data_IF_268660014149
#
_entry.id   IF_268660014149
#
_cell.length_a   1.000
_cell.length_b   1.000
_cell.length_c   1.000
_cell.angle_alpha   90.00
_cell.angle_beta   90.00
_cell.angle_gamma   90.00
#
_symmetry.space_group_name_H-M   'P 1'
#
loop_
_entity.id
_entity.type
_entity.pdbx_description
1 polymer ?
#
# COMPACT_ATOMS: atom_id res chain seq x y z
N UNK A 1 -32.38 -5.59 -29.53
CA UNK A 1 -31.02 -5.45 -29.70
C UNK A 1 -30.78 -3.65 -29.54
N UNK A 2 -30.44 -3.24 -28.68
CA UNK A 2 -29.68 -2.13 -29.16
C UNK A 2 -28.71 -1.35 -30.19
N UNK A 3 -28.13 -1.08 -31.18
CA UNK A 3 -27.25 -1.07 -32.50
C UNK A 3 -26.22 -0.76 -31.52
N UNK A 4 -25.75 -0.29 -30.57
CA UNK A 4 -24.67 0.17 -29.79
C UNK A 4 -23.65 -1.02 -29.75
N UNK A 5 -24.42 -2.23 -29.33
CA UNK A 5 -23.36 -3.43 -29.29
C UNK A 5 -22.81 -4.22 -30.02
N UNK A 6 -23.00 -3.45 -31.20
CA UNK A 6 -22.66 -4.23 -32.91
C UNK A 6 -21.09 -4.07 -33.02
N UNK A 7 -20.56 -5.34 -33.70
CA UNK A 7 -19.19 -5.75 -33.49
C UNK A 7 -18.52 -4.23 -33.97
N UNK A 8 -19.54 -3.38 -35.06
CA UNK A 8 -19.21 -1.95 -36.04
C UNK A 8 -18.71 -0.97 -35.11
N UNK A 9 -18.77 -1.19 -33.64
CA UNK A 9 -18.79 0.06 -32.58
C UNK A 9 -17.84 -0.53 -31.74
N UNK A 10 -16.77 -1.40 -31.70
CA UNK A 10 -15.80 -1.62 -31.25
C UNK A 10 -15.13 -0.81 -30.96
N UNK A 11 -14.47 -0.17 -32.02
CA UNK A 11 -13.76 1.09 -31.94
C UNK A 11 -14.15 2.23 -30.91
N UNK A 12 -15.30 2.94 -31.22
CA UNK A 12 -15.74 3.64 -30.37
C UNK A 12 -16.26 3.22 -28.62
N UNK A 13 -15.98 2.21 -28.43
CA UNK A 13 -16.48 1.84 -27.30
C UNK A 13 -14.86 1.80 -26.46
N UNK A 14 -13.82 1.42 -27.25
CA UNK A 14 -12.83 1.82 -27.11
C UNK A 14 -12.08 3.39 -26.65
N UNK A 15 -12.79 4.31 -27.68
CA UNK A 15 -12.84 5.51 -27.07
C UNK A 15 -13.47 5.94 -26.04
N UNK A 16 -14.71 5.34 -25.40
CA UNK A 16 -15.60 5.78 -24.93
C UNK A 16 -14.93 5.39 -23.37
N UNK A 17 -13.77 3.97 -23.09
CA UNK A 17 -13.37 3.88 -22.30
C UNK A 17 -12.02 4.58 -22.42
N UNK A 18 -11.52 5.34 -23.31
CA UNK A 18 -10.22 5.84 -22.85
C UNK A 18 -10.50 7.33 -22.87
N UNK A 19 -11.55 7.91 -22.67
CA UNK A 19 -12.46 9.16 -22.34
C UNK A 19 -12.53 8.97 -21.17
N UNK A 20 -13.01 7.75 -20.61
CA UNK A 20 -13.47 7.73 -18.98
C UNK A 20 -12.32 7.70 -17.83
N UNK A 21 -11.12 7.08 -18.90
CA UNK A 21 -9.79 6.77 -18.39
C UNK A 21 -8.50 7.89 -18.19
N UNK A 22 -9.40 8.99 -19.30
CA UNK A 22 -8.03 9.96 -19.10
C UNK A 22 -7.65 11.08 -17.72
N UNK A 23 -8.78 10.98 -17.05
CA UNK A 23 -8.31 11.89 -16.21
C UNK A 23 -7.53 11.11 -14.93
N UNK A 24 -8.27 9.63 -14.73
CA UNK A 24 -7.70 8.85 -13.85
C UNK A 24 -8.52 7.61 -14.22
N UNK A 25 -7.78 6.60 -14.19
CA UNK A 25 -8.24 4.78 -14.53
C UNK A 25 -9.09 4.58 -13.81
N UNK A 26 -9.87 5.24 -12.52
CA UNK A 26 -11.00 4.87 -11.78
C UNK A 26 -11.99 5.50 -12.33
N UNK A 27 -12.12 6.00 -13.36
CA UNK A 27 -13.52 6.63 -14.43
C UNK A 27 -14.03 5.32 -14.77
N UNK A 28 -13.40 4.25 -15.22
CA UNK A 28 -14.09 3.11 -16.29
C UNK A 28 -14.22 2.07 -15.03
N UNK A 29 -14.17 1.88 -13.71
CA UNK A 29 -14.46 1.72 -12.47
C UNK A 29 -16.45 0.67 -12.76
N UNK A 30 -16.77 1.89 -13.28
CA UNK A 30 -18.52 1.47 -13.31
C UNK A 30 -18.79 0.65 -14.71
N UNK A 31 -18.05 0.89 -15.42
CA UNK A 31 -18.39 -0.10 -16.61
C UNK A 31 -17.80 -1.79 -16.36
N UNK A 32 -17.05 -2.36 -15.16
CA UNK A 32 -17.31 -3.57 -14.82
C UNK A 32 -18.48 -4.24 -14.24
N UNK A 33 -19.82 -2.92 -14.08
CA UNK A 33 -21.03 -3.37 -13.81
C UNK A 33 -21.92 -3.49 -15.37
N UNK A 34 -21.32 -2.89 -16.26
CA UNK A 34 -22.35 -3.05 -17.59
C UNK A 34 -22.83 -4.30 -18.32
N UNK A 35 -22.03 -4.37 -19.10
CA UNK A 35 -22.00 -5.81 -19.19
C UNK A 35 -20.68 -6.58 -19.49
N UNK A 36 -20.86 -7.81 -20.37
CA UNK A 36 -19.21 -8.44 -20.70
C UNK A 36 -18.77 -7.95 -21.37
N UNK A 37 -18.44 -6.96 -22.66
CA UNK A 37 -17.61 -6.54 -23.22
C UNK A 37 -16.97 -4.98 -22.88
N UNK A 38 -17.88 -4.46 -22.00
CA UNK A 38 -17.39 -3.25 -21.37
C UNK A 38 -16.51 -3.75 -20.22
N UNK A 39 -16.95 -4.52 -19.51
CA UNK A 39 -16.33 -5.09 -18.28
C UNK A 39 -14.56 -5.66 -18.54
N UNK A 40 -14.81 -6.49 -20.02
CA UNK A 40 -13.72 -6.57 -20.57
C UNK A 40 -12.64 -5.93 -20.52
N UNK A 41 -13.24 -4.58 -21.68
CA UNK A 41 -12.55 -3.63 -22.17
C UNK A 41 -12.05 -2.80 -20.91
N UNK A 42 -12.60 -2.49 -19.68
CA UNK A 42 -12.48 -2.20 -18.52
C UNK A 42 -11.67 -2.65 -17.36
N UNK A 43 -11.22 -3.99 -17.54
CA UNK A 43 -9.92 -5.09 -17.09
C UNK A 43 -8.92 -4.99 -17.65
N UNK A 44 -8.88 -4.63 -18.81
CA UNK A 44 -7.76 -4.86 -19.66
C UNK A 44 -7.31 -3.38 -19.48
N UNK A 45 -8.17 -1.89 -19.57
CA UNK A 45 -7.69 -0.75 -19.16
C UNK A 45 -7.34 -0.49 -17.74
N UNK A 46 -7.65 -0.76 -16.16
CA UNK A 46 -7.23 -1.27 -15.40
C UNK A 46 -6.05 -1.59 -14.99
N UNK A 47 -5.88 -3.09 -15.76
CA UNK A 47 -4.85 -4.08 -15.71
C UNK A 47 -3.30 -3.55 -15.99
N UNK A 48 -3.88 -2.28 -17.36
CA UNK A 48 -2.87 -1.87 -17.92
C UNK A 48 -2.33 -0.39 -17.45
N UNK A 49 -3.14 -0.32 -16.95
CA UNK A 49 -2.80 1.10 -15.75
C UNK A 49 -1.70 0.44 -14.87
N UNK A 50 -1.78 -0.99 -14.33
CA UNK A 50 -0.65 -0.93 -13.55
C UNK A 50 0.47 -1.52 -14.13
N UNK A 51 0.33 -2.34 -14.77
CA UNK A 51 1.71 -2.88 -16.16
C UNK A 51 1.94 -2.15 -16.60
N UNK A 52 2.06 -0.71 -17.20
CA UNK A 52 2.89 0.81 -17.36
C UNK A 52 4.18 1.33 -15.96
N UNK A 53 3.41 0.88 -14.81
CA UNK A 53 4.48 1.09 -14.39
C UNK A 53 5.83 0.60 -14.33
N UNK A 54 7.17 2.07 -14.37
CA UNK A 54 8.18 1.58 -14.47
C UNK A 54 9.17 2.34 -13.68
N UNK A 55 10.28 1.57 -13.23
CA UNK A 55 11.41 2.33 -12.79
C UNK A 55 11.99 3.61 -13.51
N UNK A 56 12.39 4.85 -12.59
CA UNK A 56 12.98 5.85 -13.49
C UNK A 56 13.97 5.96 -13.05
N UNK A 57 14.46 5.31 -11.81
CA UNK A 57 15.84 5.89 -11.29
C UNK A 57 15.45 5.38 -9.55
N UNK A 58 16.77 5.54 -8.89
CA UNK A 58 16.28 5.94 -7.53
C UNK A 58 16.34 6.97 -6.93
N UNK A 59 15.94 7.78 -5.95
CA UNK A 59 16.39 9.15 -5.47
C UNK A 59 17.53 9.02 -4.56
N UNK A 60 18.18 10.08 -4.95
CA UNK A 60 19.83 9.98 -4.18
C UNK A 60 19.86 10.02 -3.01
N UNK A 61 18.98 10.75 -2.27
CA UNK A 61 18.63 10.98 -0.75
C UNK A 61 18.01 9.88 -0.12
N UNK A 62 16.80 9.62 -0.27
CA UNK A 62 16.29 8.45 0.19
C UNK A 62 16.33 6.93 -0.16
N UNK A 63 17.25 6.87 -1.18
CA UNK A 63 17.28 5.65 -1.89
C UNK A 63 15.81 4.68 -2.45
N UNK A 64 14.79 5.61 -2.38
CA UNK A 64 13.50 4.61 -2.93
C UNK A 64 13.89 5.12 -4.65
N UNK A 65 12.98 3.79 -5.23
CA UNK A 65 12.80 3.84 -6.74
C UNK A 65 11.64 4.74 -6.62
N UNK A 66 12.15 5.59 -7.66
CA UNK A 66 10.90 6.92 -8.31
C UNK A 66 10.46 6.11 -9.73
N UNK A 67 8.97 5.83 -9.48
CA UNK A 67 8.26 5.33 -10.14
C UNK A 67 7.38 5.95 -11.37
N UNK A 68 7.00 5.47 -12.28
CA UNK A 68 6.07 6.12 -13.09
C UNK A 68 5.23 5.24 -13.15
N UNK A 69 4.03 5.85 -13.14
CA UNK A 69 2.32 4.71 -13.25
C UNK A 69 2.19 4.05 -12.10
N UNK A 70 1.22 3.26 -11.79
CA UNK A 70 0.29 3.37 -10.56
C UNK A 70 1.25 2.19 -9.73
N UNK A 71 1.35 2.05 -8.69
CA UNK A 71 2.00 1.18 -7.79
C UNK A 71 1.35 1.07 -6.30
N UNK A 72 1.64 0.20 -5.33
CA UNK A 72 1.31 0.30 -3.94
C UNK A 72 2.66 0.18 -3.10
N UNK A 73 2.63 1.19 -2.11
CA UNK A 73 4.14 1.31 -1.46
C UNK A 73 3.19 0.88 0.05
N UNK A 74 3.69 0.21 0.83
CA UNK A 74 3.60 -0.96 1.82
C UNK A 74 4.91 -0.08 2.86
N UNK A 75 4.34 0.05 3.96
CA UNK A 75 5.03 1.30 5.16
C UNK A 75 5.07 0.85 6.14
N UNK A 76 6.22 1.32 7.69
CA UNK A 76 4.86 1.30 8.38
C UNK A 76 3.95 2.52 9.09
N UNK A 77 3.17 2.10 9.49
CA UNK A 77 1.80 2.63 10.00
C UNK A 77 2.01 3.65 10.87
N UNK A 78 1.78 5.13 10.87
CA UNK A 78 1.99 5.76 12.24
C UNK A 78 0.50 5.41 13.17
N UNK A 79 -0.31 4.90 12.76
CA UNK A 79 -1.42 4.75 13.76
C UNK A 79 -1.12 4.13 15.04
N UNK A 80 -1.22 4.81 16.47
CA UNK A 80 -1.59 4.41 17.49
C UNK A 80 -2.81 3.49 17.40
N UNK A 81 -2.83 2.21 17.50
CA UNK A 81 -4.34 1.61 18.33
C UNK A 81 -5.14 2.48 19.36
N UNK A 82 -4.08 2.76 19.82
CA UNK A 82 -4.58 3.43 21.34
C UNK A 82 -5.09 5.07 21.09
N UNK A 83 -4.58 5.96 20.24
CA UNK A 83 -4.46 7.31 20.58
C UNK A 83 -5.47 7.30 19.57
N UNK A 84 -5.52 6.50 18.13
CA UNK A 84 -6.66 6.85 17.06
C UNK A 84 -5.52 7.50 16.21
N UNK A 85 -6.30 7.91 15.19
CA UNK A 85 -5.61 8.25 13.77
C UNK A 85 -5.50 10.02 14.10
N UNK A 86 -3.84 10.08 13.86
CA UNK A 86 -3.99 11.73 13.64
C UNK A 86 -3.72 11.94 12.06
N UNK A 87 -4.19 13.28 11.68
CA UNK A 87 -3.87 13.59 10.57
C UNK A 87 -2.80 12.94 10.02
N UNK A 88 -1.86 13.44 10.20
CA UNK A 88 -0.48 12.78 9.52
C UNK A 88 -0.36 11.52 8.96
N UNK A 89 -1.38 10.52 9.54
CA UNK A 89 -1.82 9.04 9.15
C UNK A 89 -2.39 8.87 8.35
N UNK A 90 -2.83 10.20 7.67
CA UNK A 90 -3.82 9.65 6.49
C UNK A 90 -3.04 9.01 5.13
N UNK A 91 -3.29 8.56 4.27
CA UNK A 91 -2.13 7.19 3.45
C UNK A 91 -1.80 8.45 2.45
N UNK A 92 -2.36 9.38 2.18
CA UNK A 92 -1.42 10.15 0.91
C UNK A 92 -0.36 10.52 1.67
N UNK A 93 0.14 10.93 2.68
CA UNK A 93 1.04 11.29 3.30
C UNK A 93 2.03 10.12 3.75
N UNK A 94 1.38 9.17 3.45
CA UNK A 94 2.25 7.87 3.34
C UNK A 94 2.78 7.75 1.71
N UNK A 95 1.74 8.08 0.86
CA UNK A 95 2.20 8.42 -0.76
C UNK A 95 3.36 9.33 -1.01
N UNK A 96 2.95 10.54 -0.21
CA UNK A 96 4.21 11.77 -1.12
C UNK A 96 5.44 11.39 -0.34
N UNK A 97 5.26 11.57 1.43
CA UNK A 97 6.13 11.41 2.36
C UNK A 97 7.53 10.53 1.81
N UNK A 98 8.58 10.87 1.48
CA UNK A 98 9.90 9.90 1.62
C UNK A 98 9.98 9.96 2.87
N UNK A 99 9.88 8.79 3.15
CA UNK A 99 10.14 8.20 4.63
C UNK A 99 11.73 7.96 4.83
N UNK A 100 12.36 9.23 5.63
CA UNK A 100 13.96 9.27 5.23
C UNK A 100 14.80 8.23 6.10
N UNK A 101 13.96 7.41 6.68
CA UNK A 101 14.24 5.75 7.10
C UNK A 101 14.28 4.59 6.68
N UNK A 102 13.79 4.39 5.78
CA UNK A 102 13.97 3.62 4.69
C UNK A 102 12.89 2.66 5.24
N UNK A 103 11.64 3.14 6.10
CA UNK A 103 10.44 1.98 6.35
C UNK A 103 9.40 1.58 5.41
N UNK A 104 9.59 1.74 4.39
CA UNK A 104 8.67 0.94 2.94
C UNK A 104 9.36 0.38 1.85
N UNK A 105 8.31 -0.50 1.28
CA UNK A 105 8.54 -0.89 0.16
C UNK A 105 7.79 -0.48 -0.64
N UNK A 106 8.47 -0.54 -2.21
CA UNK A 106 7.14 -0.32 -3.60
C UNK A 106 6.89 -1.67 -4.00
N UNK A 107 5.34 -1.95 -4.57
CA UNK A 107 4.94 -3.04 -4.82
C UNK A 107 4.56 -2.34 -6.27
N UNK A 108 4.82 -3.50 -7.36
CA UNK A 108 4.65 -2.97 -8.58
C UNK A 108 4.19 -3.94 -9.57
N UNK A 109 3.34 -4.07 -10.12
CA UNK A 109 2.68 -5.20 -11.16
C UNK A 109 3.35 -6.31 -11.59
N UNK A 110 3.00 -7.67 -10.94
CA UNK A 110 3.60 -9.00 -11.80
C UNK A 110 2.34 -9.66 -12.53
N UNK A 111 1.35 -9.86 -11.77
CA UNK A 111 0.57 -10.60 -12.87
C UNK A 111 -0.57 -10.26 -12.87
N UNK A 112 -1.94 -10.59 -13.07
CA UNK A 112 -3.20 -10.52 -13.14
C UNK A 112 -4.13 -12.04 -13.35
N UNK A 113 -4.82 -12.39 -12.66
CA UNK A 113 -5.59 -13.58 -12.68
C UNK A 113 -7.13 -13.81 -12.97
N UNK A 114 -7.56 -13.88 -14.03
CA UNK A 114 -8.77 -13.40 -14.77
C UNK A 114 -9.86 -13.94 -14.05
N UNK A 115 -9.35 -15.19 -13.35
CA UNK A 115 -10.86 -16.02 -12.83
C UNK A 115 -10.88 -15.79 -11.41
N UNK A 116 -9.85 -15.43 -10.69
CA UNK A 116 -9.99 -14.94 -9.77
C UNK A 116 -10.12 -13.60 -9.47
N UNK A 117 -9.99 -12.53 -10.57
CA UNK A 117 -9.68 -11.17 -10.18
C UNK A 117 -8.62 -10.36 -9.64
N UNK A 118 -7.53 -11.54 -9.47
CA UNK A 118 -6.55 -10.74 -8.51
C UNK A 118 -5.51 -10.68 -9.19
N UNK A 119 -5.01 -9.24 -8.48
CA UNK A 119 -3.32 -8.88 -9.14
C UNK A 119 -2.52 -9.04 -7.75
N UNK A 120 -1.38 -9.59 -8.05
CA UNK A 120 0.20 -9.62 -7.55
C UNK A 120 0.78 -8.79 -7.86
N UNK A 121 1.23 -8.46 -7.22
CA UNK A 121 2.49 -7.17 -6.79
C UNK A 121 3.32 -7.81 -6.07
N UNK A 122 4.59 -7.65 -6.71
CA UNK A 122 5.79 -8.08 -5.81
C UNK A 122 7.46 -6.14 -5.87
N UNK A 123 7.97 -6.19 -4.85
CA UNK A 123 9.24 -5.43 -4.65
C UNK A 123 9.46 -4.93 -6.25
N UNK A 124 9.99 -4.15 -6.25
CA UNK A 124 10.50 -2.91 -7.19
C UNK A 124 11.71 -4.47 -7.04
N UNK A 125 12.59 -4.20 -6.43
CA UNK A 125 14.14 -5.26 -5.94
C UNK A 125 13.76 -6.36 -4.68
N UNK A 126 14.30 -7.68 -5.36
CA UNK A 126 13.46 -8.75 -4.21
C UNK A 126 14.40 -8.81 -3.39
N UNK A 127 15.84 -7.73 -2.61
CA UNK A 127 16.07 -7.61 -1.60
C UNK A 127 15.39 -6.34 -0.51
N UNK A 128 14.17 -5.70 -1.37
CA UNK A 128 13.75 -4.84 -0.56
C UNK A 128 13.16 -5.22 0.68
N UNK A 129 13.86 -4.54 1.98
CA UNK A 129 12.56 -4.81 3.29
C UNK A 129 12.91 -3.66 3.98
N UNK A 130 12.00 -3.88 4.48
CA UNK A 130 11.47 -2.55 5.85
C UNK A 130 11.98 -3.30 7.03
N UNK A 131 13.18 -2.00 7.43
CA UNK A 131 13.80 -2.11 8.45
C UNK A 131 12.74 -1.23 10.00
N UNK A 132 13.19 -1.80 11.07
CA UNK A 132 12.26 -0.90 12.07
C UNK A 132 12.41 -1.89 13.74
N UNK A 133 12.36 -1.07 14.80
CA UNK A 133 12.97 -1.34 16.06
C UNK A 133 11.32 -2.16 16.71
N UNK A 134 11.71 -3.29 17.64
CA UNK A 134 11.31 -3.83 18.18
C UNK A 134 11.01 -3.67 19.58
N UNK A 135 10.44 -3.10 20.34
CA UNK A 135 10.18 -2.97 22.04
C UNK A 135 10.26 -4.78 22.59
N UNK A 136 11.43 -5.24 22.90
CA UNK A 136 11.18 -6.13 23.96
C UNK A 136 11.90 -6.14 25.39
N UNK A 137 10.93 -6.72 26.35
CA UNK A 137 11.05 -7.00 27.79
C UNK A 137 12.62 -7.36 27.57
N UNK A 138 12.92 -7.52 29.48
CA UNK A 138 14.12 -7.96 29.72
C UNK A 138 15.05 -9.13 29.36
N UNK A 139 13.38 -10.05 28.96
CA UNK A 139 13.87 -11.57 28.65
C UNK A 139 13.73 -11.86 26.81
N UNK A 140 13.94 -10.65 26.51
CA UNK A 140 13.61 -10.24 24.83
C UNK A 140 12.57 -10.93 24.46
N UNK A 141 11.66 -10.89 25.15
CA UNK A 141 10.22 -11.13 24.13
C UNK A 141 9.50 -9.72 23.83
N UNK A 142 8.60 -10.03 22.80
CA UNK A 142 8.22 -8.92 22.29
C UNK A 142 6.91 -8.07 22.88
N UNK A 143 7.32 -6.30 23.25
CA UNK A 143 6.21 -6.05 23.79
C UNK A 143 4.89 -6.04 22.87
N UNK A 144 3.80 -7.24 23.29
CA UNK A 144 2.46 -7.46 22.54
C UNK A 144 1.92 -5.71 22.57
N UNK A 145 1.92 -5.14 23.79
CA UNK A 145 0.71 -3.86 24.00
C UNK A 145 1.17 -2.76 22.90
N UNK A 146 2.25 -2.80 22.16
CA UNK A 146 2.64 -1.92 21.44
C UNK A 146 3.39 -2.60 20.07
N UNK A 147 2.45 -3.39 19.34
CA UNK A 147 2.69 -4.19 17.94
C UNK A 147 2.88 -2.91 16.99
N UNK A 148 3.94 -3.03 16.40
CA UNK A 148 4.15 -2.65 15.27
C UNK A 148 3.28 -2.57 13.70
N UNK A 149 2.47 -1.43 13.31
CA UNK A 149 1.81 -2.05 12.17
C UNK A 149 1.88 -1.57 10.80
N UNK A 150 2.06 -2.36 9.50
CA UNK A 150 2.08 -2.02 8.54
C UNK A 150 1.26 -2.10 7.52
N UNK A 151 1.13 -0.55 6.67
CA UNK A 151 -0.08 -0.22 5.93
C UNK A 151 0.77 -0.48 4.11
N UNK A 152 -0.60 -1.07 3.76
CA UNK A 152 -0.56 -0.39 2.16
C UNK A 152 -1.33 0.11 1.73
N UNK A 153 -0.73 0.83 0.81
CA UNK A 153 -1.27 2.28 -0.12
C UNK A 153 -1.42 2.24 -1.47
N UNK A 154 -2.50 2.08 -2.15
CA UNK A 154 -2.77 1.91 -3.79
C UNK A 154 -2.63 3.31 -4.21
N UNK A 155 -1.75 3.62 -5.03
CA UNK A 155 -1.37 4.88 -5.63
C UNK A 155 -3.03 5.42 -6.45
N UNK A 156 -3.06 4.33 -6.96
CA UNK A 156 -4.53 4.20 -7.63
C UNK A 156 -5.79 4.57 -7.37
N UNK A 157 -5.61 4.89 -6.15
CA UNK A 157 -6.99 5.12 -5.25
C UNK A 157 -6.57 7.11 -4.96
N UNK A 158 -5.74 7.57 -5.78
CA UNK A 158 -5.75 8.91 -5.37
C UNK A 158 -5.45 9.62 -7.03
N UNK A 159 -5.71 10.98 -6.68
CA UNK A 159 -5.50 11.42 -8.07
C UNK A 159 -4.42 13.13 -7.68
N UNK A 160 -4.10 14.00 -8.59
CA UNK A 160 -3.86 15.16 -8.33
C UNK A 160 -4.75 15.94 -7.75
N UNK A 161 -5.03 17.05 -6.91
CA UNK A 161 -5.92 17.24 -6.02
C UNK A 161 -5.66 18.83 -6.53
N UNK A 162 -7.65 19.20 -7.14
CA UNK A 162 -7.54 20.83 -7.66
C UNK A 162 -6.83 21.53 -6.47
N UNK A 163 -6.68 22.86 -7.05
CA UNK A 163 -6.01 24.22 -6.43
C UNK A 163 -7.00 24.32 -4.73
N UNK A 164 -5.87 24.10 -4.03
CA UNK A 164 -7.16 24.83 -2.46
C UNK A 164 -7.79 23.77 -1.49
N UNK A 165 -7.63 22.35 -2.03
CA UNK A 165 -7.97 21.27 -1.36
C UNK A 165 -7.72 20.00 -1.68
N UNK A 166 -6.00 20.08 -0.97
CA UNK A 166 -5.37 18.55 -0.53
C UNK A 166 -4.88 18.56 0.72
N UNK A 167 -4.55 17.26 0.70
CA UNK A 167 -3.34 16.62 1.63
C UNK A 167 -2.29 16.50 0.50
N UNK A 168 -0.95 16.86 0.85
CA UNK A 168 -0.07 16.48 0.20
C UNK A 168 -0.10 16.92 -1.41
N UNK A 169 -1.46 17.44 -1.71
CA UNK A 169 -1.41 17.36 -3.34
C UNK A 169 -2.47 16.31 -4.10
N UNK A 170 -3.01 15.59 -2.87
CA UNK A 170 -3.64 14.38 -3.59
C UNK A 170 -5.29 14.73 -3.24
N UNK A 171 -5.87 14.12 -3.69
CA UNK A 171 -7.47 13.51 -3.77
C UNK A 171 -8.21 12.20 -3.89
N UNK A 172 -8.93 11.52 -3.64
CA UNK A 172 -9.66 10.42 -3.74
C UNK A 172 -10.16 10.49 -5.14
N UNK A 173 -9.79 9.94 -5.70
CA UNK A 173 -9.84 9.62 -6.98
C UNK A 173 -11.53 9.37 -7.58
N UNK A 174 -12.09 8.54 -6.98
CA UNK A 174 -13.38 8.49 -7.37
C UNK A 174 -14.51 8.82 -6.45
N UNK A 175 -13.97 10.17 -5.25
CA UNK A 175 -15.05 11.04 -4.78
C UNK A 175 -14.13 11.59 -3.65
N UNK A 176 -13.81 13.29 -4.29
CA UNK A 176 -12.83 13.97 -3.68
C UNK A 176 -13.42 14.60 -2.26
N UNK A 177 -14.84 14.36 -1.65
CA UNK A 177 -15.26 14.92 -0.52
C UNK A 177 -15.40 13.46 0.66
N UNK A 178 -14.32 12.61 0.58
CA UNK A 178 -14.14 11.06 1.19
C UNK A 178 -12.87 11.25 1.43
N UNK A 179 -12.76 9.93 2.58
CA UNK A 179 -11.01 9.69 2.91
C UNK A 179 -11.06 8.39 2.94
N UNK A 180 -10.43 7.97 3.11
CA UNK A 180 -10.01 5.96 2.80
C UNK A 180 -9.61 6.06 4.10
N UNK A 181 -10.05 4.91 4.72
CA UNK A 181 -9.40 4.75 5.87
C UNK A 181 -8.34 3.76 6.32
N UNK A 182 -7.55 3.23 7.07
CA UNK A 182 -6.50 2.48 7.11
C UNK A 182 -6.84 0.93 7.70
N UNK A 183 -7.39 0.22 6.31
CA UNK A 183 -7.70 -1.02 6.66
C UNK A 183 -6.50 -1.94 6.08
N UNK A 184 -5.33 -2.11 5.31
CA UNK A 184 -4.41 -2.88 4.48
C UNK A 184 -3.16 -2.98 5.98
N UNK A 185 -3.61 -3.22 7.10
CA UNK A 185 -2.72 -3.13 8.47
C UNK A 185 -2.46 -4.70 8.20
N UNK A 186 -0.94 -4.85 8.74
CA UNK A 186 -0.28 -5.91 9.04
C UNK A 186 0.69 -5.60 9.88
N UNK A 187 0.27 -6.65 11.41
CA UNK A 187 1.09 -6.88 12.29
C UNK A 187 2.16 -8.42 12.04
N UNK A 188 3.13 -7.80 11.74
CA UNK A 188 3.93 -9.55 11.38
C UNK A 188 4.24 -10.32 12.38
N UNK A 189 3.81 -11.17 12.68
CA UNK A 189 4.37 -11.92 13.59
C UNK A 189 6.13 -12.10 13.57
N UNK A 190 6.71 -12.11 14.73
CA UNK A 190 7.92 -12.15 14.41
C UNK A 190 8.54 -13.44 16.21
N UNK A 191 9.58 -14.29 15.65
CA UNK A 191 9.98 -15.03 16.16
C UNK A 191 10.68 -14.66 17.72
N UNK A 192 10.50 -15.11 19.01
CA UNK A 192 11.14 -14.94 20.34
C UNK A 192 12.34 -15.18 19.99
N UNK A 193 13.19 -16.11 19.19
CA UNK A 193 14.33 -16.51 19.22
C UNK A 193 15.47 -15.24 18.42
N UNK A 194 16.15 -15.32 19.74
CA UNK A 194 17.36 -14.47 18.74
C UNK A 194 17.70 -14.74 17.65
N UNK A 195 17.71 -13.92 16.41
CA UNK A 195 17.70 -14.04 15.13
C UNK A 195 17.48 -15.16 14.58
N UNK A 196 16.00 -14.93 14.80
CA UNK A 196 14.99 -15.85 14.25
C UNK A 196 14.54 -15.05 13.14
N UNK A 197 13.81 -16.14 12.57
CA UNK A 197 13.53 -15.52 11.40
C UNK A 197 11.87 -16.51 10.92
N UNK A 198 10.54 -16.05 10.38
CA UNK A 198 9.74 -16.69 9.78
C UNK A 198 9.62 -16.28 8.72
N UNK A 199 9.64 -17.48 7.65
CA UNK A 199 9.83 -17.85 6.02
C UNK A 199 8.21 -18.14 5.51
N UNK A 200 8.31 -16.64 4.45
CA UNK A 200 7.14 -17.00 3.45
C UNK A 200 5.69 -17.42 4.36
N UNK A 201 5.44 -16.12 5.78
CA UNK A 201 4.14 -16.28 5.81
C UNK A 201 3.16 -15.58 4.84
N UNK A 202 1.82 -16.19 4.62
CA UNK A 202 0.79 -15.80 4.00
C UNK A 202 -0.08 -15.53 4.90
N UNK A 203 -0.57 -14.51 5.27
CA UNK A 203 -1.62 -13.73 5.64
C UNK A 203 -2.61 -12.82 4.92
N UNK A 204 -3.79 -13.42 5.42
CA UNK A 204 -5.09 -12.34 4.93
C UNK A 204 -5.03 -11.13 5.47
N UNK A 205 -5.88 -10.10 5.20
CA UNK A 205 -5.55 -9.03 5.88
C UNK A 205 -6.94 -8.27 5.47
N UNK A 206 -7.21 -7.39 6.40
CA UNK A 206 -8.87 -6.98 6.91
C UNK A 206 -9.63 -6.75 6.02
N UNK A 207 -8.70 -5.93 4.83
CA UNK A 207 -9.61 -5.47 3.39
C UNK A 207 -10.09 -6.79 2.49
N UNK A 208 -9.19 -7.33 2.75
CA UNK A 208 -9.23 -8.47 1.72
C UNK A 208 -8.67 -8.83 1.07
N UNK A 209 -6.92 -8.11 1.29
CA UNK A 209 -6.04 -8.24 0.70
C UNK A 209 -5.00 -9.16 0.93
N UNK A 210 -4.13 -10.15 0.61
CA UNK A 210 -3.36 -11.15 1.03
C UNK A 210 -1.87 -10.74 0.78
N UNK A 211 -1.00 -11.23 1.87
CA UNK A 211 0.20 -10.86 1.75
C UNK A 211 1.06 -12.29 2.30
N UNK A 212 2.10 -12.06 1.55
CA UNK A 212 3.06 -13.24 1.54
C UNK A 212 4.66 -12.36 2.04
N UNK A 213 4.76 -12.89 3.29
CA UNK A 213 6.05 -11.63 3.30
C UNK A 213 7.13 -12.76 4.81
N UNK A 214 8.70 -12.84 4.74
CA UNK A 214 9.21 -12.86 6.11
C UNK A 214 9.30 -11.91 6.79
N UNK A 215 9.67 -12.24 8.26
CA UNK A 215 9.97 -11.24 9.23
C UNK A 215 11.24 -11.94 9.93
N UNK A 216 12.47 -11.36 10.72
CA UNK A 216 13.22 -11.73 11.33
C UNK A 216 13.47 -10.53 12.57
N UNK A 217 14.23 -11.17 13.34
CA UNK A 217 15.21 -10.52 14.27
C UNK A 217 16.28 -10.34 13.87
N UNK A 218 17.21 -9.12 14.31
CA UNK A 218 18.76 -9.04 13.76
C UNK A 218 19.08 -8.65 15.21
N UNK A 219 19.17 -9.30 15.95
CA UNK A 219 19.75 -9.29 17.61
C UNK A 219 21.32 -8.92 17.45
N UNK A 220 21.99 -9.63 16.45
CA UNK A 220 23.68 -9.64 15.99
C UNK A 220 23.79 -8.30 15.23
N UNK A 221 23.47 -7.84 14.87
CA UNK A 221 23.82 -6.73 14.11
C UNK A 221 24.74 -5.73 15.21
N UNK A 222 25.81 -4.81 15.06
CA UNK A 222 26.07 -3.88 14.99
C UNK A 222 25.82 -2.71 15.86
N UNK A 223 26.67 -2.09 16.79
CA UNK A 223 25.86 -1.10 18.03
C UNK A 223 25.90 -0.16 16.94
N UNK A 224 26.47 0.29 16.10
CA UNK A 224 26.78 1.15 14.59
C UNK A 224 24.92 1.31 13.71
N UNK A 225 24.36 0.82 14.26
CA UNK A 225 23.01 0.69 13.21
C UNK A 225 22.14 1.03 14.54
N UNK A 226 22.52 1.72 15.67
CA UNK A 226 21.35 1.77 16.47
C UNK A 226 21.40 3.65 17.23
N UNK A 227 20.53 4.11 16.02
CA UNK A 227 20.03 5.64 16.47
C UNK A 227 18.79 4.70 16.70
N UNK A 228 18.36 4.82 18.24
CA UNK A 228 17.14 4.88 18.55
C UNK A 228 16.49 6.49 19.01
N UNK A 229 14.64 6.25 18.08
CA UNK A 229 14.25 7.58 18.19
C UNK A 229 14.33 8.13 19.84
N UNK A 230 14.68 9.37 19.74
CA UNK A 230 14.46 9.52 21.22
C UNK A 230 13.50 10.45 21.40
N UNK A 231 11.86 10.49 20.74
CA UNK A 231 11.21 10.93 20.38
C UNK A 231 9.73 9.36 21.81
N UNK A 232 10.41 8.55 21.60
CA UNK A 232 9.50 6.65 22.39
C UNK A 232 9.95 7.61 23.99
N UNK A 233 8.57 8.68 24.45
CA UNK A 233 9.02 8.95 25.90
C UNK A 233 9.20 7.40 26.83
N UNK A 234 9.42 8.05 27.89
CA UNK A 234 10.14 6.76 28.76
C UNK A 234 9.11 5.50 28.75
N UNK A 235 9.90 4.53 27.72
CA UNK A 235 9.76 2.90 27.37
C UNK A 235 10.00 2.29 28.73
N UNK A 236 9.05 1.67 29.24
CA UNK A 236 9.08 1.14 30.14
C UNK A 236 10.75 -0.12 30.43
N UNK A 237 11.14 -0.10 31.43
CA UNK A 237 11.90 -1.39 31.49
C UNK A 237 12.47 -2.40 30.17
N UNK A 238 13.21 -2.29 29.33
CA UNK A 238 13.12 -2.73 27.92
C UNK A 238 13.96 -2.46 27.17
N UNK A 239 14.28 -2.91 25.81
CA UNK A 239 15.04 -2.18 25.12
C UNK A 239 14.43 -2.89 23.22
N UNK A 240 15.30 -1.96 22.69
CA UNK A 240 14.92 -1.75 21.35
C UNK A 240 15.91 -2.85 20.43
N UNK A 241 15.08 -3.62 19.57
CA UNK A 241 15.64 -4.97 18.66
C UNK A 241 15.32 -4.78 17.54
N UNK A 242 16.20 -4.87 16.30
CA UNK A 242 16.06 -4.05 14.79
C UNK A 242 15.46 -5.69 14.36
N UNK A 243 14.51 -5.46 13.33
CA UNK A 243 13.86 -6.43 12.79
C UNK A 243 13.90 -5.63 11.60
N UNK A 244 13.40 -7.08 10.41
CA UNK A 244 13.55 -6.67 9.12
C UNK A 244 11.83 -7.51 8.91
N UNK A 245 11.06 -6.60 7.76
CA UNK A 245 10.03 -7.45 7.32
C UNK A 245 10.39 -7.47 6.05
N UNK A 246 10.33 -8.36 5.17
CA UNK A 246 10.16 -8.58 3.54
C UNK A 246 8.81 -8.77 3.26
N UNK A 247 8.54 -8.48 2.24
CA UNK A 247 7.44 -8.79 1.48
C UNK A 247 7.70 -9.39 -0.10
N UNK A 248 6.87 -10.65 0.25
CA UNK A 248 7.10 -11.25 -1.41
C UNK A 248 6.52 -10.86 -2.50
N UNK A 249 5.14 -11.00 -2.04
CA UNK A 249 4.27 -10.44 -3.04
C UNK A 249 3.06 -9.58 -2.32
N UNK A 250 2.08 -9.20 -2.89
CA UNK A 250 0.68 -8.71 -2.74
C UNK A 250 -0.20 -8.94 -3.51
N UNK A 251 -1.25 -9.53 -3.16
CA UNK A 251 -2.47 -10.24 -4.25
C UNK A 251 -3.39 -8.90 -3.39
N UNK A 252 -4.33 -8.47 -4.52
CA UNK A 252 -5.41 -7.42 -4.13
C UNK A 252 -6.32 -7.59 -5.32
N UNK A 253 -7.60 -7.52 -4.98
CA UNK A 253 -8.64 -7.64 -6.23
C UNK A 253 -8.39 -6.55 -6.99
N UNK A 254 -9.07 -6.34 -7.89
CA UNK A 254 -8.54 -5.84 -9.07
C UNK A 254 -9.16 -4.36 -8.72
N UNK A 255 -10.44 -4.36 -8.35
CA UNK A 255 -11.13 -3.15 -8.22
C UNK A 255 -10.68 -2.63 -6.60
N UNK A 256 -10.23 -2.92 -5.95
CA UNK A 256 -9.50 -2.43 -4.70
C UNK A 256 -8.60 -1.54 -4.59
N UNK A 257 -7.89 -1.58 -5.88
CA UNK A 257 -6.39 -1.04 -6.32
C UNK A 257 -6.96 0.47 -6.94
N UNK A 258 -8.30 0.88 -7.31
CA UNK A 258 -8.91 1.84 -7.47
C UNK A 258 -9.92 2.26 -6.86
N UNK A 259 -10.15 2.09 -5.60
CA UNK A 259 -11.59 2.13 -4.83
C UNK A 259 -11.05 1.68 -3.42
N UNK A 260 -10.99 1.56 -2.60
CA UNK A 260 -10.95 1.63 -1.19
C UNK A 260 -12.35 0.98 -0.56
N UNK A 261 -11.56 -0.21 -0.10
CA UNK A 261 -13.29 -1.18 0.33
C UNK A 261 -13.96 0.16 1.25
N UNK A 262 -13.76 0.76 1.96
CA UNK A 262 -14.36 1.17 2.74
C UNK A 262 -13.91 2.95 2.49
N UNK A 263 -14.68 4.38 2.57
CA UNK A 263 -14.35 5.12 2.70
C UNK A 263 -15.68 6.33 3.60
N UNK A 264 -15.04 7.50 4.07
CA UNK A 264 -15.73 8.05 4.81
C UNK A 264 -15.90 9.31 4.74
N UNK A 265 -16.71 10.27 4.84
CA UNK A 265 -16.37 11.76 4.92
C UNK A 265 -16.53 12.16 6.66
N UNK A 266 -16.52 11.59 7.34
CA UNK A 266 -16.18 11.95 8.64
C UNK A 266 -14.73 12.08 8.60
N UNK A 267 -13.79 12.93 8.91
CA UNK A 267 -12.55 12.94 9.23
C UNK A 267 -12.46 11.26 10.05
N UNK A 268 -11.11 10.34 9.94
CA UNK A 268 -11.38 9.48 11.15
C UNK A 268 -9.93 9.48 12.17
N UNK A 269 -9.28 11.22 11.87
CA UNK A 269 -8.42 11.73 12.47
C UNK A 269 -8.80 12.45 14.05
N UNK A 270 -7.88 12.75 14.43
CA UNK A 270 -7.56 13.85 15.45
C UNK A 270 -6.98 15.02 14.66
N UNK A 271 -7.43 16.23 15.10
CA UNK A 271 -6.94 17.64 14.45
C UNK A 271 -5.46 17.97 15.21
#
# INVERSE_FOLDING_TARGET
MHRFFEPAFTVLHTIVVEELAREHPVGVVPLLGVNRHFRQLAVERLVQAYKECKVLGYDEESGYPKLSGQFVKFAESGVNPYDGPFKENDPRYTLVDQDPDGRAVMLVFNSYDPKTTLVTLKPVHPADAIYYDLLCDEKYSEWRDLPRYFEGVASGWFKKARPGRSVKGLELAFDDERYPPIQALLSPEIPNKRDGEFQNVEQPLRNGWTILYSASRMDSLPDEAREVDPTMGEVPDGFLVPAQLKIHWLKIPLVSLFIPRHSTTKKCWYD
#
